data_IF_270669173117
#
_entry.id   IF_270669173117
#
_cell.length_a   1.000
_cell.length_b   1.000
_cell.length_c   1.000
_cell.angle_alpha   90.00
_cell.angle_beta   90.00
_cell.angle_gamma   90.00
#
_symmetry.space_group_name_H-M   'P 1'
#
loop_
_entity.id
_entity.type
_entity.pdbx_description
1 polymer ?
#
# COMPACT_ATOMS: atom_id res chain seq x y z
N UNK A 1 44.34 19.10 -41.98
CA UNK A 1 43.28 17.81 -41.57
C UNK A 1 44.08 16.96 -40.40
N UNK A 2 43.54 15.59 -39.83
CA UNK A 2 43.97 14.96 -38.92
C UNK A 2 44.75 15.65 -37.33
N UNK A 3 43.57 15.39 -35.95
CA UNK A 3 42.55 14.64 -35.51
C UNK A 3 43.41 13.70 -34.66
N UNK A 4 43.02 14.10 -33.42
CA UNK A 4 43.20 13.84 -32.27
C UNK A 4 43.15 14.96 -31.13
N UNK A 5 42.16 15.24 -30.46
CA UNK A 5 40.35 14.86 -30.26
C UNK A 5 40.73 13.18 -30.08
N UNK A 6 40.64 13.38 -28.49
CA UNK A 6 40.00 12.42 -27.39
C UNK A 6 40.35 12.42 -26.02
N UNK A 7 40.49 12.89 -25.23
CA UNK A 7 41.08 13.06 -23.60
C UNK A 7 39.79 13.95 -23.11
N UNK A 8 38.90 14.10 -23.27
CA UNK A 8 38.19 15.18 -22.52
C UNK A 8 36.67 14.70 -22.44
N UNK A 9 36.18 13.29 -22.41
CA UNK A 9 34.89 13.04 -22.51
C UNK A 9 34.86 11.62 -21.83
N UNK A 10 35.37 11.91 -20.28
CA UNK A 10 34.42 10.93 -18.99
C UNK A 10 34.39 12.48 -17.87
N UNK A 11 33.35 11.37 -17.49
CA UNK A 11 32.49 11.90 -16.27
C UNK A 11 32.05 13.77 -16.34
N UNK A 12 31.05 13.73 -17.23
CA UNK A 12 30.10 14.95 -16.40
C UNK A 12 28.94 14.88 -17.40
N UNK A 13 28.55 13.26 -17.91
CA UNK A 13 27.18 13.09 -18.17
C UNK A 13 26.16 12.78 -16.74
N UNK A 14 26.44 12.76 -15.68
CA UNK A 14 26.20 12.31 -14.65
C UNK A 14 24.97 13.25 -14.10
N UNK A 15 25.45 14.65 -14.04
CA UNK A 15 24.84 15.50 -14.03
C UNK A 15 24.16 16.56 -14.18
N UNK A 16 23.42 15.94 -15.53
CA UNK A 16 21.47 16.76 -16.40
C UNK A 16 20.71 15.87 -16.17
N UNK A 17 20.70 14.90 -15.33
CA UNK A 17 19.28 14.69 -14.47
C UNK A 17 19.03 15.11 -13.39
N UNK A 18 20.29 16.20 -12.84
CA UNK A 18 19.69 17.07 -12.01
C UNK A 18 18.96 18.42 -12.13
N UNK A 19 17.96 17.86 -13.55
CA UNK A 19 17.29 18.63 -14.42
C UNK A 19 15.88 19.00 -12.82
N UNK A 20 16.08 19.43 -11.95
CA UNK A 20 15.49 19.89 -11.04
C UNK A 20 15.18 21.54 -11.66
N UNK A 21 14.02 20.19 -12.71
CA UNK A 21 12.87 21.95 -13.32
C UNK A 21 11.81 21.86 -13.04
N UNK A 22 11.38 22.26 -11.25
CA UNK A 22 10.75 23.12 -10.74
C UNK A 22 9.61 22.96 -11.35
N UNK A 23 8.83 21.74 -11.03
CA UNK A 23 7.68 21.67 -11.78
C UNK A 23 6.59 20.09 -10.62
N UNK A 24 6.60 19.73 -9.70
CA UNK A 24 6.23 19.27 -8.51
C UNK A 24 6.17 19.64 -7.04
N UNK A 25 5.78 20.18 -5.57
CA UNK A 25 5.39 19.56 -4.82
C UNK A 25 5.45 18.32 -4.50
N UNK A 26 5.45 17.46 -5.41
CA UNK A 26 4.59 15.87 -4.89
C UNK A 26 5.82 14.89 -4.82
N UNK A 27 5.24 14.04 -3.85
CA UNK A 27 5.97 12.80 -3.04
C UNK A 27 5.70 12.24 -4.56
N UNK A 28 6.41 10.93 -4.29
CA UNK A 28 5.97 9.36 -4.91
C UNK A 28 4.49 9.35 -5.15
N UNK A 29 4.04 9.32 -7.16
CA UNK A 29 2.66 9.13 -7.48
C UNK A 29 2.75 7.33 -7.47
N UNK A 30 1.14 7.07 -7.18
CA UNK A 30 0.47 5.60 -6.49
C UNK A 30 1.39 4.90 -8.12
N UNK A 31 0.96 5.65 -8.97
CA UNK A 31 1.54 4.77 -10.08
C UNK A 31 2.88 4.09 -10.23
N UNK A 32 4.29 4.83 -9.72
CA UNK A 32 5.73 4.54 -9.92
C UNK A 32 5.36 3.66 -9.11
N UNK A 33 4.55 3.43 -7.87
CA UNK A 33 4.97 2.65 -6.47
C UNK A 33 4.69 0.97 -7.08
N UNK A 34 3.50 1.60 -7.93
CA UNK A 34 2.83 0.44 -8.66
C UNK A 34 4.13 -0.24 -10.08
N UNK A 35 4.76 0.28 -10.45
CA UNK A 35 5.75 0.24 -11.77
C UNK A 35 7.27 -0.66 -10.81
N UNK A 36 7.12 -0.31 -9.78
CA UNK A 36 8.32 -0.40 -8.43
C UNK A 36 8.15 -1.90 -7.86
N UNK A 37 6.89 -2.09 -7.62
CA UNK A 37 6.26 -3.50 -7.07
C UNK A 37 6.20 -4.32 -8.25
N UNK A 38 6.03 -3.93 -9.19
CA UNK A 38 6.17 -5.02 -10.63
C UNK A 38 7.21 -5.45 -11.21
N UNK A 39 8.59 -4.42 -10.76
CA UNK A 39 9.96 -5.15 -10.87
C UNK A 39 10.62 -5.54 -10.31
N UNK A 40 9.71 -5.30 -8.74
CA UNK A 40 10.22 -6.43 -7.58
C UNK A 40 9.29 -7.96 -7.65
N UNK A 41 8.46 -7.67 -8.79
CA UNK A 41 7.66 -9.33 -8.83
C UNK A 41 6.16 -9.56 -8.25
N UNK A 42 5.74 -7.92 -7.69
CA UNK A 42 4.27 -7.71 -7.10
C UNK A 42 3.76 -7.36 -8.65
N UNK A 43 2.84 -8.00 -8.87
CA UNK A 43 2.39 -7.35 -10.56
C UNK A 43 1.38 -7.05 -9.93
N UNK A 44 0.98 -5.30 -9.82
CA UNK A 44 -0.25 -5.29 -9.60
C UNK A 44 -0.52 -3.13 -10.25
N UNK A 45 -1.82 -2.97 -10.73
CA UNK A 45 -1.58 -2.20 -11.46
C UNK A 45 -2.42 -0.98 -10.60
N UNK A 46 -2.06 0.39 -10.55
CA UNK A 46 -2.68 1.37 -9.82
C UNK A 46 -4.12 1.47 -10.17
N UNK A 47 -5.20 1.71 -9.80
CA UNK A 47 -5.92 1.68 -9.89
C UNK A 47 -7.04 2.96 -9.07
N UNK A 48 -7.78 3.88 -9.43
CA UNK A 48 -8.26 5.31 -8.75
C UNK A 48 -9.46 5.23 -7.76
N UNK A 49 -9.98 4.01 -7.91
CA UNK A 49 -10.96 3.58 -6.87
C UNK A 49 -10.07 2.91 -5.73
N UNK A 50 -9.26 2.16 -6.44
CA UNK A 50 -7.87 1.52 -5.00
C UNK A 50 -7.57 2.78 -4.78
N UNK A 51 -6.89 3.99 -5.19
CA UNK A 51 -6.46 4.86 -3.91
C UNK A 51 -7.66 5.26 -3.56
N UNK A 52 -9.09 5.79 -3.85
CA UNK A 52 -9.49 6.16 -3.03
C UNK A 52 -9.92 4.97 -1.47
N UNK A 53 -9.95 3.92 -1.55
CA UNK A 53 -10.24 2.81 -0.64
C UNK A 53 -8.85 2.91 0.03
N UNK A 54 -7.67 3.10 0.07
CA UNK A 54 -6.66 3.14 0.36
C UNK A 54 -6.68 4.53 1.69
N UNK A 55 -7.26 5.72 1.20
CA UNK A 55 -7.42 7.04 1.46
C UNK A 55 -8.82 6.89 2.88
N UNK A 56 -9.91 6.33 2.58
CA UNK A 56 -10.63 5.81 3.45
C UNK A 56 -9.98 5.22 4.52
N UNK A 57 -9.17 3.80 4.21
CA UNK A 57 -8.97 2.85 4.86
C UNK A 57 -7.82 3.78 5.99
N UNK A 58 -7.02 4.74 5.07
CA UNK A 58 -6.06 5.08 6.15
C UNK A 58 -6.34 6.37 7.24
N UNK A 59 -7.67 7.05 6.65
CA UNK A 59 -8.33 7.92 7.23
C UNK A 59 -8.75 7.03 8.87
N UNK A 60 -9.66 5.73 8.61
CA UNK A 60 -9.99 5.24 9.25
C UNK A 60 -8.95 4.43 10.71
N UNK A 61 -8.21 4.36 9.93
CA UNK A 61 -7.04 4.02 11.22
C UNK A 61 -6.12 5.21 11.84
N UNK A 62 -6.10 6.21 11.06
CA UNK A 62 -5.95 7.66 11.76
C UNK A 62 -7.00 7.84 12.96
N UNK A 63 -8.54 8.01 12.27
CA UNK A 63 -9.35 8.09 13.65
C UNK A 63 -9.17 7.07 14.89
N UNK A 64 -8.92 6.04 14.56
CA UNK A 64 -8.59 4.67 15.75
C UNK A 64 -7.30 5.63 16.58
N UNK A 65 -6.42 5.88 15.91
CA UNK A 65 -5.30 6.26 16.51
C UNK A 65 -5.88 7.64 17.32
N UNK A 66 -6.46 8.38 16.97
CA UNK A 66 -6.42 9.54 17.93
C UNK A 66 -7.79 9.43 18.52
N UNK A 67 -8.51 8.72 18.62
CA UNK A 67 -9.78 8.11 19.57
C UNK A 67 -9.37 8.05 21.09
N UNK A 68 -10.51 9.05 21.59
CA UNK A 68 -9.82 9.51 23.10
C UNK A 68 -9.12 7.78 24.24
N UNK A 69 -9.83 7.31 23.94
CA UNK A 69 -9.50 5.43 24.49
C UNK A 69 -8.40 5.23 24.58
N UNK A 70 -7.38 5.47 23.11
CA UNK A 70 -6.48 4.90 22.62
C UNK A 70 -5.54 6.35 23.42
N UNK A 71 -5.75 7.56 22.96
CA UNK A 71 -4.76 8.54 22.90
C UNK A 71 -4.44 8.78 24.74
N UNK A 72 -5.42 8.33 25.44
CA UNK A 72 -5.09 7.85 26.35
C UNK A 72 -4.34 7.09 27.46
N UNK A 73 -3.89 6.00 26.41
CA UNK A 73 -3.17 5.09 26.44
C UNK A 73 -1.77 5.63 27.07
N UNK A 74 -0.85 5.26 27.88
CA UNK A 74 0.60 5.39 27.85
C UNK A 74 1.53 4.54 26.76
N UNK A 75 2.67 5.23 26.26
CA UNK A 75 3.27 4.92 24.96
C UNK A 75 4.03 3.51 25.07
N UNK A 76 4.23 3.03 25.95
CA UNK A 76 4.79 1.90 26.34
C UNK A 76 3.59 0.28 26.42
N UNK A 77 1.85 1.03 26.56
CA UNK A 77 1.13 0.51 26.74
C UNK A 77 0.78 -0.85 24.96
N UNK A 78 1.18 -2.20 25.65
CA UNK A 78 0.93 -3.06 24.37
C UNK A 78 -0.18 -2.92 23.47
N UNK A 79 -1.51 -2.27 24.04
CA UNK A 79 -2.56 -2.08 23.56
C UNK A 79 -2.79 -1.08 22.47
N UNK A 80 -1.96 -0.02 23.01
CA UNK A 80 -1.59 1.34 22.14
C UNK A 80 -1.48 1.65 20.66
N UNK A 81 -2.37 1.44 19.72
CA UNK A 81 -2.65 1.42 18.36
C UNK A 81 -1.59 2.56 17.90
N UNK A 82 -0.80 2.70 16.70
CA UNK A 82 0.10 3.08 16.41
C UNK A 82 0.03 2.92 14.82
N UNK A 83 0.69 4.22 13.85
CA UNK A 83 0.49 4.05 12.35
C UNK A 83 1.48 2.42 12.48
N UNK A 84 2.99 2.41 13.26
CA UNK A 84 3.68 1.38 12.90
C UNK A 84 3.45 -0.03 13.05
N UNK A 85 1.80 -0.23 14.23
CA UNK A 85 1.96 -1.65 14.44
C UNK A 85 0.37 -1.79 13.91
N UNK A 86 -0.61 -0.73 13.46
CA UNK A 86 -1.99 -1.21 12.89
C UNK A 86 -1.96 -2.30 12.03
N UNK A 87 -0.71 -2.87 11.28
CA UNK A 87 -0.36 -3.84 10.20
C UNK A 87 -0.14 -5.19 10.89
N UNK A 88 0.58 -4.96 11.76
CA UNK A 88 1.42 -5.86 12.62
C UNK A 88 1.96 -5.56 13.70
N UNK A 89 1.72 -6.43 15.27
CA UNK A 89 1.73 -7.90 15.30
C UNK A 89 0.77 -8.16 16.19
N UNK A 90 0.50 -8.95 16.93
CA UNK A 90 0.03 -9.34 18.53
C UNK A 90 0.15 -7.90 19.47
N UNK A 91 -0.86 -7.34 19.65
CA UNK A 91 -2.43 -7.05 19.95
C UNK A 91 -3.31 -5.63 19.62
N UNK A 92 -2.08 -4.74 18.24
CA UNK A 92 -2.74 -3.59 18.44
C UNK A 92 -3.11 -3.95 16.81
N UNK A 93 -4.01 -5.24 16.36
CA UNK A 93 -4.40 -5.17 14.73
C UNK A 93 -5.40 -4.21 13.97
N UNK A 94 -5.24 -3.45 13.78
CA UNK A 94 -6.46 -2.68 12.98
C UNK A 94 -6.51 -3.39 11.47
N UNK A 95 -5.47 -3.95 10.95
CA UNK A 95 -5.79 -4.81 9.49
C UNK A 95 -5.49 -6.50 9.43
N UNK A 96 -5.17 -6.51 10.68
CA UNK A 96 -4.10 -8.32 10.24
C UNK A 96 -5.08 -9.32 11.07
N UNK A 97 -6.37 -9.01 11.15
CA UNK A 97 -7.36 -10.08 11.74
C UNK A 97 -8.41 -10.30 11.10
N UNK A 98 -8.86 -11.47 10.38
CA UNK A 98 -10.57 -11.98 10.05
C UNK A 98 -11.18 -12.63 11.05
N UNK A 99 -11.19 -11.94 12.00
CA UNK A 99 -11.71 -12.12 13.56
C UNK A 99 -11.79 -10.90 14.76
N UNK A 100 -12.56 -10.11 13.61
CA UNK A 100 -12.64 -8.52 13.88
C UNK A 100 -13.56 -8.27 15.71
N UNK A 101 -13.33 -7.69 16.24
CA UNK A 101 -14.02 -6.69 17.25
C UNK A 101 -14.37 -5.47 17.07
N UNK A 102 -15.90 -4.84 17.11
CA UNK A 102 -16.19 -3.21 16.96
C UNK A 102 -15.30 -2.87 16.00
N UNK A 103 -14.41 -1.57 16.74
CA UNK A 103 -13.54 -0.41 16.22
C UNK A 103 -13.60 -0.57 14.71
N UNK A 104 -12.99 -1.91 14.30
CA UNK A 104 -12.62 -2.23 12.83
C UNK A 104 -13.65 -2.34 11.14
N UNK A 105 -14.44 -2.30 12.19
CA UNK A 105 -15.81 -2.07 10.74
C UNK A 105 -15.24 -0.96 9.90
N UNK A 106 -15.10 0.28 10.47
CA UNK A 106 -14.79 1.29 9.41
C UNK A 106 -13.67 0.88 8.44
N UNK A 107 -12.34 -0.02 8.56
CA UNK A 107 -11.12 -0.32 8.33
C UNK A 107 -11.89 -1.36 6.88
N UNK A 108 -13.06 -2.42 7.67
CA UNK A 108 -13.36 -3.15 6.64
C UNK A 108 -14.04 -2.78 5.46
N UNK A 109 -15.01 -1.49 5.90
CA UNK A 109 -15.87 -0.91 5.07
C UNK A 109 -15.17 -0.06 3.77
N UNK A 110 -14.01 0.13 4.50
CA UNK A 110 -12.60 0.80 3.21
C UNK A 110 -12.53 0.28 2.39
N UNK A 111 -11.52 -1.01 2.82
CA UNK A 111 -11.46 -2.05 2.20
C UNK A 111 -11.98 -2.61 1.82
N UNK A 112 -13.11 -2.85 1.45
CA UNK A 112 -14.49 -3.56 0.96
C UNK A 112 -14.79 -5.18 1.14
N UNK A 113 -14.09 -5.11 2.40
CA UNK A 113 -14.37 -6.89 3.13
C UNK A 113 -15.76 -6.41 4.51
N UNK A 114 -16.28 -5.58 3.89
CA UNK A 114 -17.54 -6.00 5.25
C UNK A 114 -18.73 -6.64 4.70
N UNK A 115 -18.83 -8.13 4.47
CA UNK A 115 -19.51 -8.62 4.12
C UNK A 115 -21.35 -8.42 4.10
N UNK A 116 -21.80 -7.92 5.50
CA UNK A 116 -23.18 -7.50 5.59
C UNK A 116 -23.01 -5.88 5.06
N UNK A 117 -22.32 -5.01 4.32
CA UNK A 117 -22.22 -3.75 4.21
C UNK A 117 -22.95 -3.42 2.50
N UNK A 118 -23.06 -1.81 2.54
CA UNK A 118 -23.45 -1.54 0.99
C UNK A 118 -22.70 -2.52 -0.08
N UNK A 119 -22.98 -2.46 -1.14
CA UNK A 119 -22.13 -2.52 -2.75
C UNK A 119 -20.45 -2.39 -2.37
N UNK A 120 -20.56 -1.52 -2.00
CA UNK A 120 -18.91 -0.36 -1.80
C UNK A 120 -18.29 -0.91 -0.98
N UNK A 121 -19.15 -1.49 0.16
CA UNK A 121 -18.45 -1.55 1.64
C UNK A 121 -17.80 -3.87 1.48
N UNK A 122 -18.18 -4.10 0.61
CA UNK A 122 -18.53 -5.29 0.64
C UNK A 122 -17.92 -6.12 -0.91
N UNK A 123 -17.26 -4.63 -1.81
CA UNK A 123 -16.83 -5.22 -3.66
C UNK A 123 -15.40 -5.94 -3.35
N UNK A 124 -14.99 -6.24 -2.35
CA UNK A 124 -13.79 -6.94 -2.14
C UNK A 124 -13.79 -8.92 -1.36
N UNK A 125 -15.28 -8.45 -0.83
CA UNK A 125 -15.72 -10.27 -0.53
C UNK A 125 -15.25 -11.22 -1.08
N UNK A 126 -14.60 -12.11 -0.83
CA UNK A 126 -14.14 -13.21 -1.62
C UNK A 126 -12.69 -13.13 -2.39
N UNK A 127 -12.25 -12.22 -2.12
CA UNK A 127 -10.89 -11.09 -3.32
C UNK A 127 -10.03 -11.93 -1.97
N UNK A 128 -8.50 -11.93 -2.60
CA UNK A 128 -7.46 -11.62 -2.19
C UNK A 128 -6.95 -9.88 -1.95
N UNK A 129 -6.56 -9.53 -0.71
CA UNK A 129 -6.65 -8.54 -0.08
C UNK A 129 -4.97 -8.15 0.64
N UNK A 130 -4.62 -7.42 0.05
CA UNK A 130 -3.27 -7.71 0.85
C UNK A 130 -2.45 -6.16 1.02
N UNK A 131 -2.34 -5.84 2.04
CA UNK A 131 -2.04 -4.58 2.54
C UNK A 131 -0.82 -4.06 3.51
N UNK A 132 0.13 -2.97 3.26
CA UNK A 132 0.98 -2.51 4.27
C UNK A 132 1.15 -1.15 4.43
N UNK A 133 1.52 -0.61 6.02
CA UNK A 133 1.71 0.62 5.95
C UNK A 133 3.13 0.61 6.81
N UNK A 134 3.72 1.43 5.91
CA UNK A 134 5.12 1.66 6.45
C UNK A 134 6.02 2.89 6.41
N UNK A 135 6.90 2.96 7.15
CA UNK A 135 7.59 4.46 7.44
C UNK A 135 8.57 4.25 6.12
N UNK A 136 8.01 5.60 5.37
CA UNK A 136 8.79 6.30 3.93
C UNK A 136 9.75 7.54 4.30
N UNK A 137 9.87 7.99 5.56
CA UNK A 137 10.13 9.61 6.41
C UNK A 137 11.70 9.78 4.96
N UNK A 138 12.51 8.35 4.90
CA UNK A 138 13.74 8.89 4.46
C UNK A 138 13.75 8.49 2.66
N UNK A 139 12.05 7.91 2.52
CA UNK A 139 11.82 7.03 0.88
C UNK A 139 10.63 8.20 0.08
N UNK A 140 10.23 9.46 0.72
CA UNK A 140 9.57 10.40 0.24
C UNK A 140 9.45 10.31 -1.55
N UNK A 141 10.24 10.35 -1.87
CA UNK A 141 10.80 10.95 -3.65
C UNK A 141 10.96 9.53 -4.41
N UNK A 142 11.50 8.30 -3.63
CA UNK A 142 11.70 7.25 -4.58
C UNK A 142 10.88 6.46 -4.50
N UNK A 143 10.48 6.10 -5.58
CA UNK A 143 9.18 4.74 -5.37
C UNK A 143 9.91 3.53 -5.65
N UNK A 144 11.10 3.18 -5.82
CA UNK A 144 11.79 2.20 -5.89
C UNK A 144 11.99 1.97 -4.10
N UNK A 145 12.37 2.38 -3.14
CA UNK A 145 12.82 2.18 -2.04
C UNK A 145 11.44 2.46 -1.15
N UNK A 146 10.46 2.94 -1.45
CA UNK A 146 8.79 2.92 -1.11
C UNK A 146 8.60 1.51 -1.43
N UNK A 147 8.56 1.11 -2.96
CA UNK A 147 8.00 -0.31 -2.95
C UNK A 147 8.42 -1.77 -2.05
N UNK A 148 10.31 -1.61 -2.25
CA UNK A 148 11.08 -1.86 -1.03
C UNK A 148 10.30 -2.74 0.29
N UNK A 149 10.03 -1.24 0.81
CA UNK A 149 9.80 -1.43 2.30
C UNK A 149 8.20 -1.89 2.47
N UNK A 150 7.43 -1.82 0.96
CA UNK A 150 6.20 -2.14 0.78
C UNK A 150 5.90 -3.52 0.72
N UNK A 151 6.92 -4.07 0.00
CA UNK A 151 6.71 -5.63 -0.35
C UNK A 151 7.39 -6.23 0.67
N UNK A 152 8.30 -5.60 1.69
CA UNK A 152 8.82 -7.08 2.79
C UNK A 152 7.41 -6.68 3.93
N UNK A 153 6.80 -5.78 3.90
CA UNK A 153 5.58 -5.66 5.20
C UNK A 153 4.51 -5.88 4.52
N UNK A 154 4.02 -6.29 3.28
CA UNK A 154 3.12 -6.58 2.59
C UNK A 154 2.22 -8.17 3.54
N UNK A 155 0.99 -7.83 4.07
CA UNK A 155 0.66 -9.16 5.02
C UNK A 155 -0.56 -9.42 4.20
N UNK A 156 -1.14 -10.76 4.02
CA UNK A 156 -3.05 -11.25 3.90
C UNK A 156 -4.11 -10.41 4.84
N UNK A 157 -4.56 -9.59 4.35
CA UNK A 157 -5.58 -8.78 5.40
C UNK A 157 -7.14 -9.43 5.29
N UNK A 158 -6.83 -10.14 3.68
CA UNK A 158 -8.25 -11.09 3.47
C UNK A 158 -7.65 -12.00 2.45
N UNK A 159 -7.60 -13.25 2.96
CA UNK A 159 -7.40 -14.60 1.77
C UNK A 159 -8.85 -14.90 0.41
N UNK A 160 -8.48 -15.34 -0.40
CA UNK A 160 -9.33 -15.07 -1.04
C UNK A 160 -10.17 -16.80 -0.80
N UNK A 161 -11.43 -16.20 -1.35
CA UNK A 161 -12.57 -17.56 -1.47
C UNK A 161 -12.82 -18.02 -2.66
N UNK A 162 -11.59 -19.42 -2.63
CA UNK A 162 -11.91 -19.71 -4.11
C UNK A 162 -12.23 -21.13 -4.05
N UNK A 163 -14.03 -21.18 -3.89
CA UNK A 163 -14.63 -22.45 -4.01
C UNK A 163 -14.08 -23.50 -4.53
N UNK A 164 -14.14 -23.41 -6.08
CA UNK A 164 -13.23 -24.71 -7.09
C UNK A 164 -11.80 -24.04 -7.21
N UNK A 165 -10.51 -24.96 -6.38
CA UNK A 165 -9.21 -24.71 -6.87
C UNK A 165 -8.92 -25.08 -8.38
N UNK A 166 -10.03 -26.27 -8.98
CA UNK A 166 -9.28 -26.69 -9.97
C UNK A 166 -9.89 -25.53 -11.02
N UNK A 167 -11.10 -25.51 -11.07
CA UNK A 167 -11.42 -24.33 -12.27
C UNK A 167 -11.05 -22.80 -12.06
N UNK A 168 -11.11 -22.42 -10.86
CA UNK A 168 -11.11 -20.86 -10.40
C UNK A 168 -8.86 -20.53 -10.10
N UNK A 169 -8.64 -19.66 -10.01
CA UNK A 169 -7.74 -19.51 -9.72
C UNK A 169 -7.86 -17.80 -8.96
N UNK A 170 -6.63 -17.22 -8.05
CA UNK A 170 -6.36 -15.62 -7.62
C UNK A 170 -5.85 -15.32 -9.24
N UNK A 171 -6.31 -13.95 -9.52
CA UNK A 171 -5.90 -13.35 -10.96
C UNK A 171 -3.93 -12.54 -10.52
N UNK A 172 -3.39 -12.96 -11.47
CA UNK A 172 -2.05 -12.54 -11.21
C UNK A 172 -1.42 -11.21 -11.43
N UNK A 173 -2.32 -10.37 -11.74
CA UNK A 173 -2.61 -9.11 -11.63
C UNK A 173 -3.47 -8.55 -10.66
N UNK A 174 -2.93 -7.65 -9.32
CA UNK A 174 -4.11 -6.94 -8.77
C UNK A 174 -4.41 -5.60 -8.95
N UNK A 175 -5.49 -5.25 -8.35
CA UNK A 175 -5.55 -3.64 -8.71
C UNK A 175 -4.48 -2.97 -7.27
N UNK A 176 -4.13 -2.30 -7.63
CA UNK A 176 -3.51 -1.20 -6.18
C UNK A 176 -4.23 0.30 -5.81
N UNK A 177 -3.85 0.66 -4.80
CA UNK A 177 -4.51 1.54 -4.44
C UNK A 177 -3.01 2.23 -2.93
N UNK A 178 -2.69 3.55 -2.97
CA UNK A 178 -2.09 4.18 -2.36
C UNK A 178 -2.60 5.34 -1.27
N UNK A 179 -2.22 5.44 -0.10
CA UNK A 179 -2.39 6.45 0.68
C UNK A 179 -1.62 7.30 1.33
N UNK A 180 -0.95 8.55 1.19
CA UNK A 180 0.15 8.81 2.58
C UNK A 180 -0.12 9.97 3.41
N UNK A 181 0.38 9.71 4.97
CA UNK A 181 -0.13 10.41 5.56
C UNK A 181 -0.22 11.90 5.61
N UNK A 182 -0.58 12.85 6.68
CA UNK A 182 -0.78 13.90 6.11
C UNK A 182 0.83 14.98 6.30
N UNK A 183 1.43 14.45 7.03
CA UNK A 183 2.94 14.69 6.86
C UNK A 183 3.85 13.84 6.33
N UNK A 184 3.96 12.60 5.32
CA UNK A 184 4.78 12.36 4.12
C UNK A 184 5.03 11.11 5.05
N UNK A 185 5.13 10.88 6.26
CA UNK A 185 6.00 9.99 6.57
C UNK A 185 5.95 8.31 6.61
N UNK A 186 4.00 8.22 6.30
CA UNK A 186 3.88 7.04 5.78
C UNK A 186 3.33 6.41 5.16
N UNK A 187 3.19 5.57 4.26
CA UNK A 187 2.49 5.02 3.12
C UNK A 187 1.67 3.88 3.29
N UNK A 188 0.20 3.83 3.26
CA UNK A 188 -0.58 2.75 2.99
C UNK A 188 -0.62 2.15 1.39
N UNK A 189 -0.80 0.93 1.22
CA UNK A 189 -0.41 0.38 0.16
C UNK A 189 -1.67 -1.01 0.44
N UNK A 190 -2.61 -0.66 -0.39
CA UNK A 190 -3.70 -1.93 -0.89
C UNK A 190 -3.58 -2.40 -2.01
N UNK A 191 -3.76 -3.51 -2.19
CA UNK A 191 -3.71 -4.60 -3.60
C UNK A 191 -4.76 -5.36 -3.47
N UNK A 192 -5.31 -5.51 -4.20
CA UNK A 192 -6.74 -6.43 -4.66
C UNK A 192 -6.61 -7.43 -5.70
N UNK A 193 -6.51 -8.59 -5.50
CA UNK A 193 -6.13 -9.82 -6.87
C UNK A 193 -8.22 -10.17 -6.68
N UNK A 194 -8.62 -10.21 -7.98
CA UNK A 194 -9.85 -10.88 -7.71
C UNK A 194 -9.77 -12.31 -8.24
N UNK A 195 -10.76 -13.27 -8.11
CA UNK A 195 -10.88 -14.66 -8.32
C UNK A 195 -11.14 -14.79 -9.60
N UNK A 196 -10.38 -15.38 -10.52
CA UNK A 196 -11.07 -15.55 -11.45
C UNK A 196 -11.15 -16.87 -12.26
N UNK A 197 -11.55 -17.14 -13.19
CA UNK A 197 -11.77 -18.59 -14.25
C UNK A 197 -10.39 -19.26 -14.58
N UNK A 198 -9.69 -19.91 -14.39
CA UNK A 198 -8.51 -20.53 -15.63
C UNK A 198 -8.80 -20.52 -16.64
N UNK A 199 -8.29 -19.49 -17.97
CA UNK A 199 -8.88 -19.89 -18.84
C UNK A 199 -8.07 -21.49 -19.31
N UNK A 200 -8.39 -22.59 -20.09
CA UNK A 200 -8.15 -24.03 -20.59
C UNK A 200 -7.32 -23.65 -21.69
#
# INVERSE_FOLDING_TARGET
MKMAKKFLAVALAGVLALSVLTGCANGVKSKDVAKALTKMGINAEQDKDMDKAAKETLKAIEAIIDAKANADLKDDNADKIKLSNAVVKADGKVIKENNFVGSVDNVKKALGVFATGSDAEKANVGKQVRVALVEIKNAKKDASLQAALVKDALVEAQAATVANTTTHKVAETGKLGTATTKDGKYILVVIVNDVVAKNA
#
